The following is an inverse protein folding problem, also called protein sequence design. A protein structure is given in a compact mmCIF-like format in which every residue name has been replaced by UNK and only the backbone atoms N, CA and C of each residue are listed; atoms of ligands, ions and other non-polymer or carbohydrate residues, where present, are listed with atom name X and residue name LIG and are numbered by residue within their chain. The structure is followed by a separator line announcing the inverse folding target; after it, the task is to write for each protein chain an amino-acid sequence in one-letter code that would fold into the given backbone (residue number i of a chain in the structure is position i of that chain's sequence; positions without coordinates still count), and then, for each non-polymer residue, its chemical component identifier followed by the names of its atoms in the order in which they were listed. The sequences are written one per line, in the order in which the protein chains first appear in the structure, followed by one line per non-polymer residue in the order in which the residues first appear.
data_IF_189724995410
#
_entry.id   IF_189724995410
#
_cell.length_a   1.000
_cell.length_b   1.000
_cell.length_c   1.000
_cell.angle_alpha   90.00
_cell.angle_beta   90.00
_cell.angle_gamma   90.00
#
_symmetry.space_group_name_H-M   'P 1'
#
loop_
_entity.id
_entity.type
_entity.pdbx_description
1 polymer ?
#
# COMPACT_ATOMS: atom_id res chain seq x y z
N UNK A 1 33.18 21.31 31.15
CA UNK A 1 31.95 21.44 30.91
C UNK A 1 32.44 20.31 29.97
N UNK A 2 30.92 19.55 30.21
CA UNK A 2 31.08 17.92 29.98
C UNK A 2 29.86 18.43 28.89
N UNK A 3 30.21 17.61 27.47
CA UNK A 3 29.68 17.74 26.00
C UNK A 3 28.67 16.63 26.80
N UNK A 4 27.52 17.12 26.95
CA UNK A 4 26.28 16.69 27.03
C UNK A 4 26.12 15.60 25.28
N UNK A 5 26.42 14.59 25.83
CA UNK A 5 25.88 13.68 24.61
C UNK A 5 24.83 13.89 23.91
N UNK A 6 24.04 14.67 22.95
CA UNK A 6 22.89 14.33 22.74
C UNK A 6 21.96 12.58 22.00
N UNK A 7 22.09 11.81 23.19
CA UNK A 7 21.69 10.91 22.43
C UNK A 7 20.37 10.78 21.04
N UNK A 8 20.57 10.71 20.31
CA UNK A 8 19.62 10.69 18.94
C UNK A 8 19.36 9.12 19.10
N UNK A 9 18.14 9.23 19.33
CA UNK A 9 16.99 7.92 19.63
C UNK A 9 17.36 6.98 18.52
N UNK A 10 18.10 5.85 18.74
CA UNK A 10 18.09 4.91 17.57
C UNK A 10 17.06 4.00 17.35
N UNK A 11 16.70 4.64 15.81
CA UNK A 11 15.67 3.79 15.21
C UNK A 11 15.34 2.42 15.48
N UNK A 12 14.04 1.92 15.79
CA UNK A 12 14.26 0.82 15.77
C UNK A 12 14.08 -0.22 14.86
N UNK A 13 14.50 -1.57 14.59
CA UNK A 13 14.96 -2.57 13.43
C UNK A 13 13.81 -2.78 12.75
N UNK A 14 12.67 -2.96 13.88
CA UNK A 14 11.19 -2.91 12.96
C UNK A 14 10.86 -1.68 12.56
N UNK A 15 10.71 -0.59 12.69
CA UNK A 15 10.86 0.64 11.94
C UNK A 15 11.51 0.95 10.92
N UNK A 16 12.54 0.40 10.47
CA UNK A 16 13.55 0.68 9.64
C UNK A 16 12.81 -0.37 8.29
N UNK A 17 13.06 -1.71 8.77
CA UNK A 17 11.94 -2.75 8.14
C UNK A 17 10.85 -2.47 7.30
N UNK A 18 9.51 -1.91 8.34
CA UNK A 18 8.54 -1.67 8.03
C UNK A 18 8.57 -0.19 7.03
N UNK A 19 9.74 0.74 7.20
CA UNK A 19 9.82 1.54 5.73
C UNK A 19 10.15 1.24 5.03
N UNK A 20 11.31 -0.59 4.85
CA UNK A 20 11.37 -0.81 3.83
C UNK A 20 10.43 -1.44 3.00
N UNK A 21 9.49 -1.94 3.52
CA UNK A 21 8.57 -2.90 3.21
C UNK A 21 7.53 -1.86 2.62
N UNK A 22 6.77 -0.48 3.12
CA UNK A 22 5.95 0.13 2.12
C UNK A 22 6.75 1.02 0.91
N UNK A 23 8.23 0.67 0.85
CA UNK A 23 8.85 1.21 0.11
C UNK A 23 8.62 0.04 -1.77
N UNK A 24 8.57 -1.54 -1.02
CA UNK A 24 8.74 -2.26 -1.59
C UNK A 24 6.91 -2.30 -2.15
N UNK A 25 6.17 -2.46 -1.68
CA UNK A 25 4.62 -2.12 -1.59
C UNK A 25 4.85 -0.88 -2.80
N UNK A 26 5.30 0.47 -2.34
CA UNK A 26 5.19 1.42 -3.41
C UNK A 26 5.51 1.35 -4.73
N UNK A 27 6.62 0.20 -5.05
CA UNK A 27 7.23 -0.21 -6.41
C UNK A 27 6.02 -1.28 -7.11
N UNK A 28 5.38 -1.69 -6.14
CA UNK A 28 4.47 -2.59 -6.38
C UNK A 28 3.20 -2.14 -7.14
N UNK A 29 2.76 -1.26 -6.39
CA UNK A 29 1.85 0.48 -6.67
C UNK A 29 2.19 1.05 -8.26
N UNK A 30 3.25 1.68 -8.13
CA UNK A 30 3.73 2.22 -9.15
C UNK A 30 3.37 1.32 -10.33
N UNK A 31 4.36 -0.07 -10.56
CA UNK A 31 3.97 -1.07 -11.80
C UNK A 31 2.62 -1.27 -11.71
N UNK A 32 1.51 -1.50 -10.93
CA UNK A 32 -0.08 -1.45 -10.95
C UNK A 32 -0.69 -0.13 -11.90
N UNK A 33 0.03 0.95 -11.58
CA UNK A 33 -0.76 1.74 -12.02
C UNK A 33 -0.20 1.99 -13.37
N UNK A 34 1.56 1.81 -13.89
CA UNK A 34 1.62 1.55 -15.29
C UNK A 34 0.79 0.34 -16.00
N UNK A 35 0.28 -0.90 -15.11
CA UNK A 35 -0.67 -1.75 -16.32
C UNK A 35 -2.10 -1.28 -16.25
N UNK A 36 -2.55 -0.27 -15.27
CA UNK A 36 -4.23 0.12 -16.00
C UNK A 36 -3.74 0.86 -16.80
N UNK A 37 -2.43 1.95 -16.68
CA UNK A 37 -2.16 3.07 -17.93
C UNK A 37 -1.68 2.50 -19.13
N UNK A 38 -1.51 1.65 -18.91
CA UNK A 38 -1.16 0.53 -20.72
C UNK A 38 -2.55 -0.38 -20.98
N UNK A 39 -3.42 -0.97 -19.99
CA UNK A 39 -4.60 -0.89 -20.34
C UNK A 39 -5.34 0.52 -21.00
N UNK A 40 -5.55 1.04 -20.70
CA UNK A 40 -6.63 2.90 -20.98
C UNK A 40 -5.87 3.16 -22.12
N UNK A 41 -4.91 2.64 -22.42
CA UNK A 41 -3.72 3.27 -24.26
C UNK A 41 -4.37 2.70 -24.40
N UNK A 42 -4.97 1.46 -24.65
CA UNK A 42 -4.75 0.53 -25.59
C UNK A 42 -3.64 -0.30 -26.02
N UNK A 43 -2.30 -0.17 -25.27
CA UNK A 43 -0.98 -0.88 -25.29
C UNK A 43 -1.43 -2.47 -25.18
N UNK A 44 -2.78 -2.51 -24.19
CA UNK A 44 -2.74 -4.34 -23.57
C UNK A 44 -4.02 -4.61 -24.91
N UNK A 45 -4.13 -6.18 -24.83
CA UNK A 45 -5.31 -7.05 -25.82
C UNK A 45 -5.45 -6.20 -27.50
N UNK A 46 -4.32 -6.38 -27.98
CA UNK A 46 -4.27 -5.75 -29.07
C UNK A 46 -5.04 -4.66 -29.74
N UNK A 47 -5.30 -3.62 -28.58
CA UNK A 47 -6.06 -1.97 -28.67
C UNK A 47 -7.53 -2.44 -28.53
N UNK A 48 -8.16 -3.58 -27.84
CA UNK A 48 -9.23 -3.97 -27.35
C UNK A 48 -9.43 -3.35 -25.78
N UNK A 49 -8.16 -3.23 -25.10
CA UNK A 49 -8.15 -2.29 -23.99
C UNK A 49 -8.63 -1.06 -23.44
N UNK A 50 -8.74 -0.29 -24.48
CA UNK A 50 -8.59 1.30 -24.47
C UNK A 50 -9.62 1.63 -24.01
N UNK A 51 -9.49 2.85 -23.63
CA UNK A 51 -10.91 3.23 -22.81
C UNK A 51 -12.33 3.07 -23.44
N UNK A 52 -12.64 3.64 -24.86
CA UNK A 52 -13.48 4.15 -25.06
C UNK A 52 -14.12 2.41 -25.32
N UNK A 53 -13.53 1.63 -25.47
CA UNK A 53 -13.90 0.18 -25.63
C UNK A 53 -14.33 -1.03 -24.30
N UNK A 54 -13.95 -0.39 -23.46
CA UNK A 54 -14.26 -1.06 -21.78
C UNK A 54 -15.21 -0.71 -21.97
N UNK A 55 -16.35 -2.07 -20.94
CA UNK A 55 -17.54 -1.48 -20.58
C UNK A 55 -17.32 -0.70 -19.35
N UNK A 56 -18.68 0.25 -19.01
CA UNK A 56 -18.90 0.87 -18.20
C UNK A 56 -17.70 0.80 -16.86
N UNK A 57 -18.22 -0.25 -15.92
CA UNK A 57 -17.20 -0.73 -14.67
C UNK A 57 -16.30 -0.71 -15.02
N UNK A 58 -15.71 -0.85 -16.08
CA UNK A 58 -14.14 -1.01 -16.13
C UNK A 58 -13.36 0.46 -16.75
N UNK A 59 -13.85 1.09 -17.22
CA UNK A 59 -13.92 2.29 -17.69
C UNK A 59 -13.49 3.59 -16.17
N UNK A 60 -14.74 2.95 -15.45
CA UNK A 60 -14.86 3.76 -13.60
C UNK A 60 -13.48 3.08 -13.12
N UNK A 61 -13.61 1.61 -13.11
CA UNK A 61 -12.49 1.34 -12.07
C UNK A 61 -10.60 1.37 -12.57
N UNK A 62 -10.74 1.10 -13.62
CA UNK A 62 -9.54 1.36 -14.18
C UNK A 62 -8.83 2.72 -14.76
N UNK A 63 -9.68 3.79 -14.78
CA UNK A 63 -9.51 4.92 -14.50
C UNK A 63 -9.09 5.63 -12.94
N UNK A 64 -9.54 5.11 -12.32
CA UNK A 64 -9.97 5.61 -10.88
C UNK A 64 -8.05 4.79 -9.98
N UNK A 65 -8.00 3.36 -10.38
CA UNK A 65 -6.88 2.88 -10.29
C UNK A 65 -5.95 3.46 -10.70
N UNK A 66 -5.79 4.13 -12.10
CA UNK A 66 -4.69 4.21 -12.66
C UNK A 66 -3.97 5.93 -12.03
N UNK A 67 -4.67 6.02 -11.43
CA UNK A 67 -4.40 7.41 -10.33
C UNK A 67 -4.07 6.81 -8.89
N UNK A 68 -5.05 6.24 -8.39
CA UNK A 68 -4.76 5.83 -6.95
C UNK A 68 -3.75 4.99 -6.83
N UNK A 69 -2.97 4.05 -7.82
CA UNK A 69 -1.77 3.59 -7.71
C UNK A 69 -0.80 4.60 -7.54
N UNK A 70 -0.40 5.87 -8.40
CA UNK A 70 0.69 6.21 -8.63
C UNK A 70 0.78 6.89 -7.39
N UNK A 71 -0.56 7.76 -6.74
CA UNK A 71 -0.31 8.47 -5.60
C UNK A 71 -0.39 7.66 -4.21
N UNK A 72 -0.71 6.46 -4.01
CA UNK A 72 -0.46 5.37 -3.27
C UNK A 72 1.06 5.44 -3.20
N UNK A 73 1.68 5.17 -4.42
CA UNK A 73 3.21 4.42 -4.65
C UNK A 73 3.87 5.85 -4.07
N UNK A 74 3.70 7.19 -4.66
CA UNK A 74 4.29 8.32 -3.97
C UNK A 74 3.88 8.33 -2.48
N UNK A 75 3.20 7.95 -2.09
CA UNK A 75 2.83 8.42 -0.41
C UNK A 75 3.73 7.48 0.31
N UNK A 76 3.26 6.14 -0.10
CA UNK A 76 4.49 4.86 0.66
C UNK A 76 5.69 5.21 0.47
N UNK A 77 6.23 5.65 -0.56
CA UNK A 77 7.45 5.98 -0.98
C UNK A 77 8.31 6.53 -0.04
N UNK A 78 7.35 7.87 0.15
CA UNK A 78 7.79 9.44 0.91
C UNK A 78 7.46 8.97 2.12
N UNK A 79 6.99 7.73 2.84
CA UNK A 79 6.57 7.34 4.01
C UNK A 79 5.82 8.68 4.69
N UNK A 80 4.73 9.22 3.71
CA UNK A 80 3.63 10.14 4.46
C UNK A 80 2.00 9.32 4.62
N UNK A 81 1.77 9.51 5.67
CA UNK A 81 0.27 9.00 6.24
C UNK A 81 -0.73 8.33 5.65
N UNK A 82 -1.12 9.54 4.35
CA UNK A 82 -2.31 9.25 3.39
C UNK A 82 -1.54 8.27 2.63
N UNK A 83 -0.28 7.82 2.26
CA UNK A 83 -0.26 6.36 1.36
C UNK A 83 -0.40 4.97 1.63
N UNK A 84 -0.79 4.82 2.97
CA UNK A 84 -1.59 3.53 3.49
C UNK A 84 -2.97 3.89 3.03
N UNK A 85 -3.33 4.98 3.31
CA UNK A 85 -4.70 4.96 2.98
C UNK A 85 -5.33 4.74 1.80
N UNK A 86 -4.57 5.70 0.75
CA UNK A 86 -5.13 5.47 -0.47
C UNK A 86 -4.51 3.95 -1.06
N UNK A 87 -3.56 3.63 -0.55
CA UNK A 87 -2.92 1.99 -0.59
C UNK A 87 -4.14 0.78 -0.60
N UNK A 88 -5.10 1.27 0.45
CA UNK A 88 -5.72 0.41 0.86
C UNK A 88 -7.13 0.81 0.25
N UNK A 89 -7.76 1.61 -0.36
CA UNK A 89 -8.71 2.52 -1.25
C UNK A 89 -8.55 1.38 -2.52
N UNK A 90 -6.93 1.20 -2.96
CA UNK A 90 -7.15 0.74 -4.45
C UNK A 90 -7.10 -0.63 -3.86
N UNK A 91 -6.46 -0.89 -3.36
CA UNK A 91 -6.25 -2.89 -2.83
C UNK A 91 -7.79 -3.49 -2.52
N UNK A 92 -8.68 -2.24 -1.80
CA UNK A 92 -9.67 -3.08 -1.76
C UNK A 92 -10.79 -2.78 -2.97
N UNK A 93 -10.39 -1.72 -3.87
CA UNK A 93 -11.47 -1.93 -4.99
C UNK A 93 -10.70 -3.19 -5.94
N UNK A 94 -9.54 -3.41 -6.06
CA UNK A 94 -9.00 -4.72 -6.79
C UNK A 94 -10.15 -5.65 -6.16
N UNK A 95 -9.89 -5.83 -4.55
CA UNK A 95 -10.71 -7.22 -4.04
C UNK A 95 -11.87 -7.08 -4.38
N UNK A 96 -12.58 -6.30 -4.46
CA UNK A 96 -14.20 -5.76 -4.58
C UNK A 96 -14.08 -6.52 -6.40
N UNK A 97 -13.21 -6.01 -7.04
CA UNK A 97 -13.49 -6.41 -8.65
C UNK A 97 -13.50 -7.87 -8.80
N UNK A 98 -12.03 -8.73 -8.54
CA UNK A 98 -12.14 -9.91 -8.63
C UNK A 98 -12.29 -10.97 -7.63
N UNK A 99 -12.83 -10.40 -6.68
CA UNK A 99 -13.27 -11.56 -5.54
C UNK A 99 -14.87 -11.26 -5.45
N UNK A 100 -15.33 -10.13 -5.20
CA UNK A 100 -16.83 -10.27 -5.10
C UNK A 100 -17.60 -10.02 -6.43
N UNK A 101 -16.61 -9.34 -7.71
CA UNK A 101 -18.09 -9.36 -8.93
C UNK A 101 -16.97 -9.62 -9.95
N UNK A 102 -16.67 -10.96 -10.17
CA UNK A 102 -15.73 -11.65 -11.21
C UNK A 102 -16.43 -11.40 -12.71
N UNK A 103 -17.88 -11.80 -12.55
CA UNK A 103 -18.74 -11.42 -14.42
C UNK A 103 -18.54 -10.50 -14.41
N UNK A 104 -18.36 -9.45 -13.68
CA UNK A 104 -17.68 -8.37 -14.58
C UNK A 104 -16.60 -7.92 -14.93
N UNK A 105 -15.42 -8.12 -13.96
CA UNK A 105 -14.10 -8.04 -13.87
C UNK A 105 -13.49 -9.24 -14.50
N UNK A 106 -13.65 -10.49 -14.57
CA UNK A 106 -12.89 -11.63 -14.46
C UNK A 106 -12.15 -11.87 -13.15
N UNK A 107 -11.35 -13.07 -13.22
CA UNK A 107 -11.07 -13.68 -12.30
C UNK A 107 -9.32 -13.46 -12.36
N UNK A 108 -9.28 -12.63 -10.99
CA UNK A 108 -7.31 -12.81 -11.04
C UNK A 108 -6.98 -12.83 -9.74
N UNK A 109 -7.19 -14.31 -9.27
CA UNK A 109 -6.72 -15.18 -8.03
C UNK A 109 -5.64 -14.69 -7.01
N UNK A 110 -4.13 -14.51 -8.52
CA UNK A 110 -3.05 -13.61 -7.47
C UNK A 110 -2.73 -12.14 -7.47
N UNK A 111 -3.75 -11.27 -7.73
CA UNK A 111 -4.07 -10.40 -7.18
C UNK A 111 -4.53 -10.33 -5.92
N UNK A 112 -5.64 -11.19 -5.45
CA UNK A 112 -5.98 -10.90 -4.25
C UNK A 112 -5.28 -11.66 -2.99
N UNK A 113 -4.37 -12.64 -3.64
CA UNK A 113 -3.49 -12.93 -2.70
C UNK A 113 -2.18 -12.17 -2.95
N UNK A 114 -1.85 -11.53 -3.30
CA UNK A 114 -0.90 -10.24 -3.37
C UNK A 114 -1.46 -9.25 -2.09
N UNK A 115 -2.66 -9.11 -2.48
CA UNK A 115 -3.20 -7.88 -1.75
C UNK A 115 -3.31 -8.36 0.04
N UNK A 116 -4.10 -9.58 -0.23
CA UNK A 116 -4.06 -9.96 1.07
C UNK A 116 -2.80 -10.16 1.78
N UNK A 117 -1.92 -11.46 1.12
CA UNK A 117 -0.35 -11.35 1.99
C UNK A 117 0.06 -9.39 2.08
N UNK A 118 0.37 -8.96 1.61
CA UNK A 118 0.70 -7.60 2.02
C UNK A 118 -0.09 -6.67 2.84
N UNK A 119 -1.61 -7.19 3.23
CA UNK A 119 -2.10 -5.99 4.28
C UNK A 119 -2.07 -6.96 5.43
N UNK A 120 -1.93 -8.27 5.73
CA UNK A 120 -1.68 -9.27 6.72
C UNK A 120 -0.04 -8.63 7.12
N UNK A 121 1.13 -8.49 6.71
CA UNK A 121 2.18 -8.10 7.05
C UNK A 121 2.31 -6.81 7.11
N UNK A 122 1.23 -5.93 6.65
CA UNK A 122 1.14 -4.54 7.30
C UNK A 122 0.48 -4.40 8.35
N UNK A 123 -0.46 -5.14 8.82
CA UNK A 123 -1.19 -5.07 9.92
C UNK A 123 -0.32 -6.04 10.74
N UNK A 124 0.38 -6.77 10.49
CA UNK A 124 1.40 -7.15 11.65
C UNK A 124 3.01 -6.69 12.06
N UNK A 125 3.23 -5.77 11.31
CA UNK A 125 4.17 -4.57 11.46
C UNK A 125 3.70 -3.39 12.17
N UNK A 126 2.03 -2.80 12.45
CA UNK A 126 1.75 -2.14 12.89
C UNK A 126 1.17 -2.50 14.01
N UNK A 127 1.30 -4.38 14.41
CA UNK A 127 0.69 -4.68 15.83
C UNK A 127 2.08 -4.65 16.54
N UNK A 128 3.09 -4.98 15.66
CA UNK A 128 4.12 -5.16 16.59
C UNK A 128 4.76 -3.42 17.56
N UNK A 129 4.88 -2.83 16.28
CA UNK A 129 4.96 -1.28 16.55
C UNK A 129 4.50 -0.59 17.13
N UNK A 130 2.73 -1.23 17.32
CA UNK A 130 1.94 -0.57 18.87
C UNK A 130 2.14 -0.90 20.05
N UNK A 131 2.41 -2.71 20.29
CA UNK A 131 3.07 -3.58 21.37
C UNK A 131 4.44 -3.12 21.70
N UNK A 132 5.44 -2.57 20.82
CA UNK A 132 6.39 -1.62 21.29
C UNK A 132 6.76 -0.83 22.15
N UNK A 133 5.62 0.06 21.39
CA UNK A 133 5.18 1.49 22.06
C UNK A 133 4.54 1.21 23.14
N UNK A 134 3.64 0.24 23.85
CA UNK A 134 3.00 0.10 24.75
C UNK A 134 3.68 -0.03 25.63
N UNK A 135 4.64 -1.13 25.32
CA UNK A 135 5.60 -1.75 26.77
C UNK A 135 6.63 -0.47 27.29
N UNK A 136 7.06 0.26 26.38
CA UNK A 136 8.04 1.11 26.65
C UNK A 136 7.45 2.47 27.70
N UNK A 137 6.04 2.60 27.06
CA UNK A 137 5.93 3.34 27.72
C UNK A 137 5.18 3.15 29.45
N UNK A 138 4.89 1.77 29.84
CA UNK A 138 4.61 1.07 30.50
C UNK A 138 6.10 0.96 31.63
N UNK A 139 6.93 0.95 31.33
CA UNK A 139 8.34 0.69 31.52
C UNK A 139 8.70 2.09 32.23
N UNK A 140 8.57 3.39 31.58
CA UNK A 140 8.83 4.75 32.20
C UNK A 140 7.89 5.13 32.85
N UNK A 141 6.90 4.87 33.07
CA UNK A 141 5.55 5.01 34.17
C UNK A 141 6.39 4.76 35.41
N UNK A 142 6.39 3.34 35.27
CA UNK A 142 7.12 2.94 36.90
C UNK A 142 8.62 3.47 37.02
N UNK A 143 9.16 3.86 36.49
CA UNK A 143 10.55 4.40 36.73
C UNK A 143 10.29 6.17 37.33
N UNK A 144 8.93 6.37 36.95
CA UNK A 144 8.97 7.85 37.78
C UNK A 144 8.77 7.98 39.39
N UNK A 145 9.26 8.68 39.86
CA UNK A 145 9.23 9.11 41.42
C UNK A 145 7.63 9.91 41.95
#
# INVERSE_FOLDING_TARGET
MSHDSVHVPKVSLTETLFGVFLRLVAISCFWFGLNYWALLIGYSFNGSGRFDLLTVPWRVAAATLAVAYPVAALGLWLLVSWGPVIWVVAAATEIVMFGFYPDLFGTKPLILVLHGGAALIFVAFRGVILYQRMRQGRVARFDSP
#
